data_IF_401643118082
#
_entry.id   IF_401643118082
#
_cell.length_a   1.000
_cell.length_b   1.000
_cell.length_c   1.000
_cell.angle_alpha   90.00
_cell.angle_beta   90.00
_cell.angle_gamma   90.00
#
_symmetry.space_group_name_H-M   'P 1'
#
loop_
_entity.id
_entity.type
_entity.pdbx_description
1 polymer ?
#
# COMPACT_ATOMS: atom_id res chain seq x y z
N UNK A 1 -9.89 -6.34 -17.28
CA UNK A 1 -11.52 -6.28 -17.18
C UNK A 1 -11.16 -5.21 -15.46
N UNK A 2 -11.93 -3.81 -16.14
CA UNK A 2 -11.87 -2.54 -15.16
C UNK A 2 -13.16 -2.85 -14.62
N UNK A 3 -13.46 -2.83 -13.05
CA UNK A 3 -14.16 -2.78 -12.47
C UNK A 3 -14.76 -1.88 -11.71
N UNK A 4 -15.38 -1.06 -11.91
CA UNK A 4 -15.62 0.40 -11.89
C UNK A 4 -16.63 0.20 -10.57
N UNK A 5 -16.19 0.97 -9.59
CA UNK A 5 -16.61 0.44 -8.10
C UNK A 5 -17.14 2.29 -7.85
N UNK A 6 -18.87 2.36 -7.36
CA UNK A 6 -19.12 4.07 -7.12
C UNK A 6 -18.68 3.86 -5.72
N UNK A 7 -17.48 4.27 -5.14
CA UNK A 7 -17.08 3.88 -4.03
C UNK A 7 -17.31 5.55 -3.14
N UNK A 8 -17.90 5.78 -2.49
CA UNK A 8 -17.68 7.56 -1.77
C UNK A 8 -17.08 7.22 -0.65
N UNK A 9 -16.61 5.73 -0.33
CA UNK A 9 -15.20 5.79 0.84
C UNK A 9 -13.62 6.20 0.23
N UNK A 10 -14.21 5.95 -0.92
CA UNK A 10 -12.53 5.88 -1.85
C UNK A 10 -12.45 7.92 -1.96
N UNK A 11 -13.69 8.05 -2.55
CA UNK A 11 -13.32 9.80 -2.66
C UNK A 11 -13.11 10.66 -0.98
N UNK A 12 -14.14 10.05 -0.16
CA UNK A 12 -13.60 10.63 0.78
C UNK A 12 -12.24 10.40 1.73
N UNK A 13 -11.73 9.09 1.03
CA UNK A 13 -10.37 8.53 1.72
C UNK A 13 -9.06 9.66 1.32
N UNK A 14 -10.47 10.13 -0.34
CA UNK A 14 -9.07 10.85 -1.41
C UNK A 14 -9.08 12.39 -0.45
N UNK A 15 -10.45 12.78 0.20
CA UNK A 15 -10.64 14.00 0.91
C UNK A 15 -9.61 14.33 2.31
N UNK A 16 -9.62 12.78 2.57
CA UNK A 16 -8.74 12.93 4.05
C UNK A 16 -6.94 13.02 3.46
N UNK A 17 -6.84 12.04 2.37
CA UNK A 17 -5.72 12.45 1.79
C UNK A 17 -5.26 13.91 1.72
N UNK A 18 -6.11 14.93 1.23
CA UNK A 18 -5.85 16.32 0.74
C UNK A 18 -6.32 17.31 1.55
N UNK A 19 -6.81 16.58 2.96
CA UNK A 19 -6.52 17.70 4.38
C UNK A 19 -5.23 18.09 5.22
N UNK A 20 -4.45 16.71 4.17
CA UNK A 20 -2.66 16.92 5.06
C UNK A 20 -1.99 17.94 4.56
N UNK A 21 -2.43 18.25 3.35
CA UNK A 21 -1.78 19.01 1.98
C UNK A 21 -2.19 20.39 2.83
N UNK A 22 -1.55 21.73 2.68
CA UNK A 22 -1.82 22.48 3.67
C UNK A 22 -2.49 23.71 2.58
N UNK A 23 -2.55 23.63 1.03
CA UNK A 23 -3.15 24.55 0.26
C UNK A 23 -4.42 23.47 -0.24
N UNK A 24 -4.24 22.60 0.00
CA UNK A 24 -5.66 21.67 -0.32
C UNK A 24 -6.56 21.41 0.71
N UNK A 25 -6.20 22.08 1.71
CA UNK A 25 -7.41 22.00 3.04
C UNK A 25 -8.86 22.09 2.49
N UNK A 26 -8.91 23.39 1.95
CA UNK A 26 -10.26 23.57 1.68
C UNK A 26 -10.85 22.99 0.45
N UNK A 27 -10.83 22.66 -0.58
CA UNK A 27 -10.96 21.59 -1.38
C UNK A 27 -11.35 20.16 -0.90
N UNK A 28 -10.11 19.87 0.19
CA UNK A 28 -10.54 18.62 1.09
C UNK A 28 -12.08 18.27 2.00
N UNK A 29 -12.16 20.09 3.02
CA UNK A 29 -13.01 19.73 3.60
C UNK A 29 -14.57 19.87 2.87
N UNK A 30 -14.44 19.97 1.22
CA UNK A 30 -15.35 20.59 0.48
C UNK A 30 -15.90 19.22 -0.02
N UNK A 31 -15.07 18.02 -0.40
CA UNK A 31 -15.17 16.92 -0.97
C UNK A 31 -15.66 15.83 -0.21
N UNK A 32 -15.37 16.33 2.16
CA UNK A 32 -15.56 15.77 3.03
C UNK A 32 -17.05 15.58 2.60
N UNK A 33 -17.48 17.06 3.11
CA UNK A 33 -18.51 17.58 3.25
C UNK A 33 -19.36 17.32 2.42
N UNK A 34 -19.38 17.10 0.99
CA UNK A 34 -20.26 17.06 0.13
C UNK A 34 -20.79 15.21 -0.01
N UNK A 35 -19.70 14.43 0.68
CA UNK A 35 -19.88 12.97 0.75
C UNK A 35 -20.94 12.77 1.88
N UNK A 36 -20.40 13.79 3.06
CA UNK A 36 -21.48 13.52 4.40
C UNK A 36 -22.87 13.65 3.80
N UNK A 37 -22.80 14.82 3.21
CA UNK A 37 -24.09 14.93 2.71
C UNK A 37 -25.03 14.24 1.92
N UNK A 38 -23.85 13.78 0.68
CA UNK A 38 -25.12 12.53 0.04
C UNK A 38 -25.22 11.36 0.67
N UNK A 39 -24.35 11.02 1.39
CA UNK A 39 -24.63 9.38 2.47
C UNK A 39 -26.12 10.35 3.36
N UNK A 40 -25.98 11.24 3.89
CA UNK A 40 -27.28 11.54 4.73
C UNK A 40 -28.81 11.69 4.15
N UNK A 41 -28.15 12.39 2.61
CA UNK A 41 -29.60 12.48 1.88
C UNK A 41 -30.29 11.11 1.55
N UNK A 42 -29.34 9.96 1.13
CA UNK A 42 -29.60 8.61 0.87
C UNK A 42 -30.19 7.67 1.91
N UNK A 43 -30.31 8.35 3.25
CA UNK A 43 -30.89 7.55 4.30
C UNK A 43 -32.53 8.00 4.40
N UNK A 44 -32.51 9.61 4.02
CA UNK A 44 -33.62 10.24 4.39
C UNK A 44 -34.97 9.97 2.96
N UNK A 45 -34.52 9.37 2.05
CA UNK A 45 -35.20 8.96 0.86
C UNK A 45 -35.37 7.60 1.02
N UNK A 46 -35.01 6.64 2.15
CA UNK A 46 -35.33 5.27 2.34
C UNK A 46 -36.57 4.87 3.22
N UNK A 47 -37.09 6.24 4.16
CA UNK A 47 -38.69 5.87 4.61
C UNK A 47 -39.63 6.28 4.06
N UNK A 48 -39.87 6.29 2.61
CA UNK A 48 -41.39 6.36 2.41
C UNK A 48 -41.38 5.66 0.44
N UNK A 49 -41.96 4.55 0.48
CA UNK A 49 -43.14 3.87 0.25
C UNK A 49 -42.83 2.02 -0.25
N UNK A 50 -44.10 1.54 0.01
CA UNK A 50 -44.21 0.30 0.04
C UNK A 50 -44.29 -0.62 -1.26
N UNK A 51 -44.13 -1.70 -0.67
CA UNK A 51 -43.24 -3.28 -1.51
C UNK A 51 -44.44 -3.43 -3.14
N UNK A 52 -43.39 -3.53 -3.65
CA UNK A 52 -44.29 -4.30 -5.32
C UNK A 52 -43.22 -5.03 -6.30
N UNK A 53 -43.03 -6.15 -6.15
CA UNK A 53 -42.41 -7.51 -6.36
C UNK A 53 -41.96 -7.33 -8.06
N UNK A 54 -40.44 -7.26 -8.04
CA UNK A 54 -40.72 -7.61 -9.24
C UNK A 54 -39.15 -8.23 -9.39
N UNK A 55 -38.56 -9.32 -9.79
CA UNK A 55 -37.26 -10.35 -10.27
C UNK A 55 -36.80 -9.93 -11.23
N UNK A 56 -35.59 -9.01 -10.96
CA UNK A 56 -34.63 -9.09 -11.81
C UNK A 56 -33.36 -9.98 -11.13
N UNK A 57 -32.67 -10.86 -12.32
CA UNK A 57 -31.99 -11.50 -11.92
C UNK A 57 -30.35 -11.51 -12.22
N UNK A 58 -30.28 -10.99 -10.89
CA UNK A 58 -28.64 -10.61 -10.55
C UNK A 58 -27.89 -11.86 -10.44
N UNK A 59 -26.46 -11.93 -11.38
CA UNK A 59 -25.57 -12.35 -11.36
C UNK A 59 -24.77 -11.89 -10.37
N UNK A 60 -23.71 -12.83 -10.02
CA UNK A 60 -22.97 -13.00 -8.93
C UNK A 60 -22.29 -11.58 -7.98
N UNK A 61 -22.50 -10.75 -7.50
CA UNK A 61 -22.02 -9.84 -6.81
C UNK A 61 -20.70 -10.19 -6.47
N UNK A 62 -20.01 -9.83 -6.79
CA UNK A 62 -18.62 -9.74 -5.67
C UNK A 62 -18.78 -9.04 -4.49
N UNK A 63 -18.17 -10.33 -3.68
CA UNK A 63 -18.32 -10.26 -2.54
C UNK A 63 -17.16 -8.87 -2.05
N UNK A 64 -17.95 -8.01 -1.38
CA UNK A 64 -17.58 -6.90 -0.78
C UNK A 64 -16.79 -7.30 0.21
N UNK A 65 -15.14 -6.64 -0.32
CA UNK A 65 -13.93 -7.07 0.60
C UNK A 65 -14.13 -5.70 1.97
N UNK A 66 -13.39 -6.18 3.17
CA UNK A 66 -13.18 -4.43 4.49
C UNK A 66 -12.16 -3.84 3.56
N UNK A 67 -12.06 -2.85 2.79
CA UNK A 67 -11.22 -2.09 2.38
C UNK A 67 -10.25 -1.78 3.59
N UNK A 68 -9.21 -1.29 3.78
CA UNK A 68 -8.55 -0.33 4.53
C UNK A 68 -7.01 -0.05 4.02
N UNK A 69 -6.96 1.65 4.53
CA UNK A 69 -5.63 1.91 3.57
C UNK A 69 -4.86 2.57 4.79
N UNK A 70 -3.36 2.05 4.93
CA UNK A 70 -2.32 2.64 6.15
C UNK A 70 -1.64 2.91 5.01
N UNK A 71 -1.30 4.65 5.25
CA UNK A 71 -0.31 5.70 4.44
C UNK A 71 1.15 5.38 5.06
N UNK A 72 2.12 6.07 4.46
CA UNK A 72 3.15 6.07 4.92
C UNK A 72 3.58 6.37 6.40
N UNK A 73 2.87 7.27 6.82
CA UNK A 73 2.89 7.47 8.16
C UNK A 73 2.65 6.22 9.44
N UNK A 74 1.96 4.86 8.94
CA UNK A 74 2.16 4.07 9.19
C UNK A 74 3.54 3.23 9.72
N UNK A 75 4.27 2.91 8.56
CA UNK A 75 5.74 2.44 8.14
C UNK A 75 6.60 2.43 9.74
N UNK A 76 6.72 3.69 10.67
CA UNK A 76 7.59 3.29 11.77
C UNK A 76 6.88 2.32 12.66
N UNK A 77 5.80 2.31 12.95
CA UNK A 77 4.68 1.51 13.55
C UNK A 77 5.16 0.07 13.24
N UNK A 78 5.57 -0.39 12.19
CA UNK A 78 5.98 -1.56 11.64
C UNK A 78 8.03 -1.84 11.92
N UNK A 79 8.55 -0.57 11.51
CA UNK A 79 10.04 -0.34 11.72
C UNK A 79 10.19 -0.97 13.35
N UNK A 80 9.78 -0.11 14.28
CA UNK A 80 9.52 -0.10 15.54
C UNK A 80 9.94 -1.52 15.98
N UNK A 81 8.29 -1.98 16.12
CA UNK A 81 8.34 -3.34 16.12
C UNK A 81 9.53 -4.49 15.67
N UNK A 82 10.28 -4.34 14.13
CA UNK A 82 11.35 -4.92 14.13
C UNK A 82 12.75 -4.77 14.19
N UNK A 83 12.71 -3.22 15.02
CA UNK A 83 14.00 -2.73 15.27
C UNK A 83 13.68 -3.62 17.22
N UNK A 84 12.91 -3.74 17.47
CA UNK A 84 13.23 -4.46 18.88
C UNK A 84 13.14 -5.83 18.71
N UNK A 85 12.72 -6.30 17.88
CA UNK A 85 13.12 -7.76 16.97
C UNK A 85 14.33 -7.83 17.38
N UNK A 86 14.99 -6.92 16.62
CA UNK A 86 16.50 -7.27 16.69
C UNK A 86 17.32 -6.96 18.00
N UNK A 87 16.47 -5.65 18.56
CA UNK A 87 17.30 -6.10 20.02
C UNK A 87 17.16 -6.78 21.31
N UNK A 88 15.71 -7.42 21.08
CA UNK A 88 15.54 -9.08 21.92
C UNK A 88 16.51 -9.73 20.92
N UNK A 89 16.90 -9.90 20.17
CA UNK A 89 18.13 -10.79 19.75
C UNK A 89 19.46 -10.63 19.90
N UNK A 90 19.76 -9.11 20.09
CA UNK A 90 21.19 -8.79 20.53
C UNK A 90 21.41 -8.96 21.35
N UNK A 91 20.19 -8.89 22.71
CA UNK A 91 20.71 -8.97 24.18
C UNK A 91 20.01 -10.81 24.21
N UNK A 92 19.79 -11.91 23.74
CA UNK A 92 19.66 -12.76 23.91
C UNK A 92 20.85 -13.35 23.21
N UNK A 93 21.66 -13.11 22.24
CA UNK A 93 22.92 -14.00 21.69
C UNK A 93 23.92 -14.42 22.89
N UNK A 94 24.55 -13.20 23.72
CA UNK A 94 25.51 -13.63 24.59
C UNK A 94 24.36 -13.90 25.81
N UNK A 95 23.35 -14.06 26.53
CA UNK A 95 22.60 -15.17 27.55
C UNK A 95 23.07 -16.44 26.82
N UNK A 96 22.68 -16.91 25.57
CA UNK A 96 23.19 -18.31 25.53
C UNK A 96 24.29 -18.02 24.98
N UNK A 97 25.34 -17.70 24.47
CA UNK A 97 26.57 -17.94 24.21
C UNK A 97 27.27 -18.34 25.69
N UNK A 98 26.83 -17.57 27.17
CA UNK A 98 27.43 -17.85 28.21
C UNK A 98 27.34 -19.52 28.43
N UNK A 99 25.59 -19.30 28.42
CA UNK A 99 24.48 -20.94 28.97
C UNK A 99 24.72 -22.04 28.43
N UNK A 100 25.06 -22.06 26.78
CA UNK A 100 24.98 -23.04 26.12
C UNK A 100 26.70 -23.77 26.19
N UNK A 101 26.95 -25.50 26.47
CA UNK A 101 28.70 -25.66 26.68
C UNK A 101 28.68 -25.73 25.22
N UNK A 102 28.63 -26.25 23.91
CA UNK A 102 29.02 -25.70 22.90
C UNK A 102 28.19 -25.66 21.43
N UNK A 103 28.96 -25.22 20.61
CA UNK A 103 27.95 -25.15 19.32
C UNK A 103 27.48 -26.26 18.44
N UNK A 104 28.02 -27.42 18.69
CA UNK A 104 27.85 -28.61 18.65
C UNK A 104 26.62 -29.24 19.15
N UNK A 105 26.06 -28.55 21.03
CA UNK A 105 25.05 -29.06 21.50
C UNK A 105 23.76 -28.14 20.39
N UNK A 106 23.95 -26.94 20.65
CA UNK A 106 23.06 -25.78 20.16
C UNK A 106 22.89 -26.93 18.86
N UNK A 107 23.71 -26.80 17.92
CA UNK A 107 23.47 -27.04 16.50
C UNK A 107 22.36 -28.65 16.20
N UNK A 108 22.93 -29.25 16.95
CA UNK A 108 22.18 -30.87 17.57
C UNK A 108 20.88 -31.03 17.67
N UNK A 109 20.34 -29.91 18.85
CA UNK A 109 19.11 -29.59 19.48
C UNK A 109 18.34 -29.28 18.50
N UNK A 110 18.68 -27.98 17.37
CA UNK A 110 18.06 -27.22 16.46
C UNK A 110 17.79 -28.65 15.10
N UNK A 111 18.71 -28.89 15.07
CA UNK A 111 18.46 -30.30 13.85
C UNK A 111 17.33 -31.12 14.17
N UNK A 112 17.88 -31.53 15.35
CA UNK A 112 16.27 -32.45 16.02
C UNK A 112 15.09 -32.04 15.97
N UNK A 113 15.15 -30.50 16.20
CA UNK A 113 13.80 -30.09 16.45
C UNK A 113 13.05 -29.43 15.21
N UNK A 114 14.12 -28.99 14.29
CA UNK A 114 13.63 -28.47 13.03
C UNK A 114 14.85 -28.58 12.16
N UNK A 115 14.31 -29.83 11.63
CA UNK A 115 14.85 -30.29 10.30
C UNK A 115 15.20 -29.81 9.33
N UNK A 116 14.42 -28.67 9.40
CA UNK A 116 14.50 -27.56 8.10
C UNK A 116 15.85 -26.28 8.12
N UNK A 117 16.32 -26.58 9.06
CA UNK A 117 17.08 -25.41 9.24
C UNK A 117 18.59 -26.40 8.99
N UNK A 118 18.64 -27.43 8.66
CA UNK A 118 19.94 -28.48 8.73
C UNK A 118 20.89 -27.86 8.08
N UNK A 119 20.57 -27.57 6.41
CA UNK A 119 21.33 -27.25 5.14
C UNK A 119 22.27 -25.85 5.81
N UNK A 120 21.35 -24.57 6.18
CA UNK A 120 22.01 -23.72 6.30
C UNK A 120 22.75 -23.32 8.04
N UNK A 121 22.22 -24.48 8.74
CA UNK A 121 23.25 -24.93 10.12
C UNK A 121 24.51 -25.44 9.70
N UNK A 122 24.76 -25.93 8.67
CA UNK A 122 25.81 -26.69 8.52
C UNK A 122 27.55 -25.54 8.57
N UNK A 123 27.35 -24.54 7.51
CA UNK A 123 27.94 -23.59 8.03
C UNK A 123 28.11 -22.57 9.23
N UNK A 124 27.25 -22.64 10.00
CA UNK A 124 27.44 -22.20 11.34
C UNK A 124 28.55 -22.47 12.34
N UNK A 125 29.67 -21.51 12.48
CA UNK A 125 30.81 -22.20 12.88
C UNK A 125 30.30 -21.29 15.17
N UNK A 126 29.46 -20.54 15.12
CA UNK A 126 29.70 -19.79 16.40
C UNK A 126 27.94 -19.91 17.06
N UNK A 127 27.56 -19.60 17.74
CA UNK A 127 26.49 -19.48 18.63
C UNK A 127 25.78 -17.97 17.85
N UNK A 128 26.35 -17.35 17.79
CA UNK A 128 26.17 -16.25 17.12
C UNK A 128 25.43 -16.61 15.23
N UNK A 129 26.16 -17.07 14.50
CA UNK A 129 26.06 -17.58 13.48
C UNK A 129 24.76 -18.56 13.38
N UNK A 130 24.80 -19.47 14.86
CA UNK A 130 23.27 -20.25 14.86
C UNK A 130 22.15 -19.47 14.79
N UNK A 131 22.72 -18.54 15.39
CA UNK A 131 20.97 -17.11 16.24
C UNK A 131 21.39 -16.36 15.25
N UNK A 132 21.73 -16.02 13.85
CA UNK A 132 21.65 -15.38 12.75
C UNK A 132 20.36 -16.33 11.66
N UNK A 133 21.17 -17.91 11.80
CA UNK A 133 20.10 -18.16 11.01
C UNK A 133 18.45 -18.37 11.64
N UNK A 134 18.66 -18.56 13.01
CA UNK A 134 17.48 -19.01 13.60
C UNK A 134 16.66 -17.57 13.23
N UNK A 135 17.31 -16.14 13.67
CA UNK A 135 16.82 -14.88 13.24
C UNK A 135 16.31 -14.54 11.97
N UNK A 136 17.06 -14.90 10.58
CA UNK A 136 16.35 -15.14 9.43
C UNK A 136 15.03 -15.96 9.56
N UNK A 137 15.15 -17.07 10.22
CA UNK A 137 13.61 -17.81 9.98
C UNK A 137 12.76 -17.28 11.01
N UNK A 138 12.28 -16.68 12.18
CA UNK A 138 11.73 -15.99 13.19
C UNK A 138 11.23 -15.25 12.35
N UNK A 139 9.64 -14.94 12.44
CA UNK A 139 8.94 -14.60 12.15
C UNK A 139 8.87 -13.55 13.05
N UNK A 140 8.86 -11.55 13.18
CA UNK A 140 8.64 -10.89 14.41
C UNK A 140 7.26 -11.48 15.94
N UNK A 141 6.37 -11.93 15.02
CA UNK A 141 5.57 -12.33 15.91
C UNK A 141 5.53 -13.82 16.46
N UNK A 142 6.83 -14.48 16.07
CA UNK A 142 6.81 -16.28 16.37
C UNK A 142 8.31 -16.15 16.95
N UNK A 143 8.30 -16.28 17.95
CA UNK A 143 9.59 -16.50 19.00
C UNK A 143 9.82 -17.91 19.38
N UNK A 144 9.41 -19.12 18.28
CA UNK A 144 9.02 -20.35 18.79
C UNK A 144 10.58 -21.17 18.95
N UNK A 145 11.48 -20.92 17.77
CA UNK A 145 12.70 -21.35 17.88
C UNK A 145 13.41 -20.56 18.76
N UNK A 146 13.57 -19.24 19.50
CA UNK A 146 13.76 -18.85 20.29
C UNK A 146 13.74 -19.55 21.78
N UNK A 147 12.55 -19.44 22.36
CA UNK A 147 11.81 -20.26 23.09
C UNK A 147 11.71 -21.22 23.89
N UNK A 148 11.93 -22.31 22.25
CA UNK A 148 12.15 -23.49 22.54
C UNK A 148 14.03 -23.93 23.02
N UNK A 149 15.12 -23.13 22.16
CA UNK A 149 16.06 -23.07 22.73
C UNK A 149 16.51 -22.28 24.25
N UNK A 150 15.64 -21.62 24.42
CA UNK A 150 15.70 -20.71 25.42
C UNK A 150 15.48 -21.99 26.77
N UNK A 151 14.15 -22.64 26.52
CA UNK A 151 13.72 -23.41 27.28
C UNK A 151 14.77 -24.53 27.66
N UNK A 152 14.81 -25.28 26.65
CA UNK A 152 16.30 -26.30 26.70
C UNK A 152 17.15 -26.39 27.10
N UNK A 153 17.95 -24.98 27.04
CA UNK A 153 19.14 -24.71 27.83
C UNK A 153 19.22 -23.89 29.29
N UNK A 154 17.58 -24.08 29.69
CA UNK A 154 17.14 -23.28 30.84
C UNK A 154 17.78 -21.94 31.41
N UNK A 155 17.72 -20.65 30.37
CA UNK A 155 18.29 -20.02 29.96
C UNK A 155 17.33 -19.02 30.78
N UNK A 156 17.29 -18.57 32.28
CA UNK A 156 15.97 -17.95 33.12
C UNK A 156 16.45 -16.94 32.86
N UNK A 157 17.28 -15.98 32.32
CA UNK A 157 17.59 -14.81 32.53
C UNK A 157 16.97 -14.46 31.02
N UNK A 158 16.64 -14.68 29.74
CA UNK A 158 16.14 -14.53 28.35
C UNK A 158 14.74 -14.41 28.69
N UNK A 159 13.80 -14.91 29.76
CA UNK A 159 12.72 -15.08 29.82
C UNK A 159 11.94 -13.74 29.86
N UNK A 160 12.46 -12.73 30.91
CA UNK A 160 11.73 -11.40 31.12
C UNK A 160 12.15 -10.76 29.57
N UNK A 161 13.13 -10.57 29.01
CA UNK A 161 13.41 -9.97 27.65
C UNK A 161 12.74 -10.97 26.69
N UNK A 162 11.70 -12.01 26.37
CA UNK A 162 10.93 -12.29 25.57
C UNK A 162 9.70 -12.17 25.90
N UNK A 163 9.79 -11.86 27.26
CA UNK A 163 8.10 -11.89 27.79
C UNK A 163 7.52 -10.09 27.32
N UNK A 164 8.69 -9.08 27.29
CA UNK A 164 8.65 -7.82 27.71
C UNK A 164 8.45 -7.50 26.09
N UNK A 165 9.07 -8.29 25.06
CA UNK A 165 9.15 -8.16 23.70
C UNK A 165 7.46 -8.93 23.00
N UNK A 166 7.44 -9.83 23.56
CA UNK A 166 5.89 -9.97 23.45
C UNK A 166 4.86 -9.34 23.79
N UNK A 167 4.81 -8.06 24.86
CA UNK A 167 3.85 -7.68 25.58
C UNK A 167 4.03 -6.31 24.32
N UNK A 168 4.72 -5.84 23.55
CA UNK A 168 5.16 -5.17 22.89
C UNK A 168 4.16 -5.40 21.78
N UNK A 169 4.92 -6.57 21.15
CA UNK A 169 4.21 -6.83 19.86
C UNK A 169 2.22 -7.07 20.41
N UNK A 170 1.85 -7.23 21.43
CA UNK A 170 0.76 -7.33 21.63
C UNK A 170 0.04 -6.17 21.82
N UNK A 171 0.72 -4.80 21.93
CA UNK A 171 0.36 -3.67 22.08
C UNK A 171 0.05 -2.80 20.79
N UNK A 172 1.24 -3.92 19.89
CA UNK A 172 0.82 -2.81 18.22
C UNK A 172 -0.28 -3.86 17.81
N UNK A 173 -0.53 -5.50 17.75
CA UNK A 173 -1.61 -5.92 17.78
C UNK A 173 -3.27 -4.91 18.39
N UNK A 174 -3.02 -4.74 19.06
CA UNK A 174 -3.81 -4.13 20.24
C UNK A 174 -4.41 -2.73 18.92
N UNK A 175 -3.37 -2.38 19.13
CA UNK A 175 -3.73 -0.54 18.09
C UNK A 175 -3.72 -1.15 17.22
N UNK A 176 -3.94 -1.80 16.46
CA UNK A 176 -4.43 -2.64 14.78
C UNK A 176 -6.10 -2.65 14.97
N UNK A 177 -6.38 -3.42 15.73
CA UNK A 177 -7.74 -4.03 16.12
C UNK A 177 -8.43 -2.37 16.30
N UNK A 178 -7.88 -1.53 17.74
CA UNK A 178 -8.41 -0.51 17.70
C UNK A 178 -8.36 0.35 16.29
N UNK A 179 -7.59 0.75 15.29
CA UNK A 179 -7.44 1.36 13.95
C UNK A 179 -9.31 1.01 13.37
N UNK A 180 -9.04 -0.47 13.27
CA UNK A 180 -10.02 -1.06 12.24
C UNK A 180 -11.25 -1.11 13.08
N UNK A 181 -11.98 -0.52 14.39
CA UNK A 181 -13.10 -0.73 14.63
C UNK A 181 -13.25 1.11 14.82
N UNK A 182 -12.28 2.18 14.51
CA UNK A 182 -12.90 2.71 14.38
C UNK A 182 -12.96 3.41 12.91
N UNK A 183 -12.39 2.33 12.12
CA UNK A 183 -12.65 2.99 10.42
C UNK A 183 -13.65 1.51 10.00
N UNK A 184 -14.28 0.75 10.52
CA UNK A 184 -15.00 -0.21 10.12
C UNK A 184 -16.47 0.37 8.57
N UNK A 185 -15.77 -0.25 7.71
CA UNK A 185 -16.99 -0.09 6.90
C UNK A 185 -18.15 -0.68 6.97
N UNK A 186 -19.30 -0.14 6.18
CA UNK A 186 -20.88 -0.81 6.43
C UNK A 186 -20.64 -1.98 5.61
N UNK A 187 -20.77 -3.06 6.58
CA UNK A 187 -20.80 -4.59 6.07
C UNK A 187 -19.66 -5.55 6.09
N UNK A 188 -18.67 -4.96 7.14
CA UNK A 188 -17.55 -5.15 7.61
C UNK A 188 -17.42 -6.73 7.97
N UNK A 189 -18.79 -6.59 8.90
CA UNK A 189 -19.13 -8.22 9.60
C UNK A 189 -19.09 -9.30 8.42
N UNK A 190 -20.05 -9.38 7.63
CA UNK A 190 -20.24 -10.28 6.65
C UNK A 190 -19.33 -10.78 5.03
N UNK A 191 -18.19 -9.28 5.33
CA UNK A 191 -17.27 -9.54 4.84
C UNK A 191 -16.21 -10.63 5.05
N UNK A 192 -15.66 -11.56 3.98
CA UNK A 192 -14.99 -12.97 4.47
C UNK A 192 -13.63 -12.63 4.23
N UNK A 193 -13.25 -11.43 3.70
CA UNK A 193 -12.03 -10.79 3.36
C UNK A 193 -11.93 -9.45 3.99
N UNK A 194 -10.52 -9.25 4.66
CA UNK A 194 -9.95 -7.96 4.70
C UNK A 194 -8.97 -7.62 4.01
N UNK A 195 -9.01 -6.57 3.01
CA UNK A 195 -7.97 -6.32 2.29
C UNK A 195 -7.04 -5.07 2.91
N UNK A 196 -6.11 -4.95 3.27
CA UNK A 196 -4.88 -3.71 3.95
C UNK A 196 -4.30 -3.41 2.15
N UNK A 197 -4.44 -1.87 2.16
CA UNK A 197 -3.49 -1.15 1.18
C UNK A 197 -2.97 -0.61 2.02
N UNK A 198 -0.92 -0.51 1.49
CA UNK A 198 -0.02 -0.07 1.85
C UNK A 198 0.20 1.17 0.61
N UNK A 199 0.19 2.42 1.21
CA UNK A 199 0.43 3.77 0.85
C UNK A 199 1.76 4.18 -0.07
N UNK A 200 2.94 2.66 0.83
CA UNK A 200 3.87 2.80 0.58
C UNK A 200 4.43 1.05 0.35
N UNK A 201 5.73 1.15 -1.11
CA UNK A 201 6.29 0.21 -1.27
C UNK A 201 7.18 -0.69 -0.72
N UNK A 202 6.97 -1.85 0.60
CA UNK A 202 7.90 -2.12 1.36
C UNK A 202 9.06 -3.25 1.05
N UNK A 203 9.77 -3.26 1.29
CA UNK A 203 10.93 -4.24 1.82
C UNK A 203 10.06 -5.59 1.11
N UNK A 204 10.64 -6.63 0.90
CA UNK A 204 10.17 -8.11 1.22
C UNK A 204 9.80 -8.46 2.21
N UNK A 205 11.41 -8.77 3.17
CA UNK A 205 10.86 -9.36 4.24
C UNK A 205 10.17 -8.25 5.53
N UNK A 206 9.84 -6.67 4.97
CA UNK A 206 9.33 -6.04 5.83
C UNK A 206 7.40 -6.04 5.24
N UNK A 207 7.12 -6.61 4.10
CA UNK A 207 5.86 -6.55 3.86
C UNK A 207 5.52 -8.16 4.41
N UNK A 208 6.14 -9.06 4.55
CA UNK A 208 5.63 -10.50 4.92
C UNK A 208 5.88 -10.17 6.91
N UNK A 209 6.72 -9.67 7.42
CA UNK A 209 6.51 -8.49 8.72
C UNK A 209 5.18 -8.19 9.22
N UNK A 210 4.84 -7.12 7.75
CA UNK A 210 3.21 -6.55 8.12
C UNK A 210 2.15 -7.56 8.06
N UNK A 211 2.30 -8.51 7.02
CA UNK A 211 1.35 -9.40 7.05
C UNK A 211 0.88 -10.01 8.32
N UNK A 212 2.41 -10.52 8.82
CA UNK A 212 2.07 -11.66 10.21
C UNK A 212 1.92 -10.69 11.37
N UNK A 213 2.28 -9.39 11.45
CA UNK A 213 1.37 -8.84 12.23
C UNK A 213 0.47 -8.62 12.38
N UNK A 214 -0.27 -8.32 11.16
CA UNK A 214 -1.96 -8.37 10.92
C UNK A 214 -2.32 -9.67 10.99
N UNK A 215 -2.40 -10.84 10.58
CA UNK A 215 -2.99 -12.36 10.71
C UNK A 215 -2.71 -12.23 12.12
N UNK A 216 -1.71 -12.16 13.06
CA UNK A 216 -1.93 -12.51 14.35
C UNK A 216 -2.79 -11.23 15.25
N UNK A 217 -3.16 -9.70 14.60
CA UNK A 217 -3.92 -8.77 15.27
C UNK A 217 -5.26 -9.52 15.19
N UNK A 218 -5.88 -9.98 13.84
CA UNK A 218 -7.05 -10.31 13.16
C UNK A 218 -7.35 -12.20 13.42
N UNK A 219 -6.61 -12.77 13.98
CA UNK A 219 -6.64 -14.33 13.75
C UNK A 219 -7.70 -14.38 14.48
N UNK A 220 -8.61 -13.73 15.47
CA UNK A 220 -10.10 -14.28 15.97
C UNK A 220 -11.13 -14.07 15.48
N UNK A 221 -11.33 -13.56 13.76
CA UNK A 221 -12.03 -12.66 13.02
C UNK A 221 -12.39 -14.07 11.99
N UNK A 222 -11.14 -14.88 12.10
CA UNK A 222 -11.12 -15.89 11.33
C UNK A 222 -11.57 -14.95 10.16
N UNK A 223 -10.81 -14.20 9.15
CA UNK A 223 -11.12 -13.76 8.19
C UNK A 223 -9.81 -13.93 7.08
N UNK A 224 -9.77 -13.36 5.82
CA UNK A 224 -8.75 -13.96 5.20
C UNK A 224 -7.83 -12.42 4.87
N UNK A 225 -6.99 -12.23 5.46
CA UNK A 225 -5.77 -11.09 5.10
C UNK A 225 -5.34 -11.14 4.12
N UNK A 226 -5.23 -9.98 3.18
CA UNK A 226 -4.56 -9.91 1.94
C UNK A 226 -3.86 -8.02 2.21
N UNK A 227 -3.17 -8.24 1.62
CA UNK A 227 -1.73 -7.27 2.15
C UNK A 227 -1.44 -6.68 0.45
N UNK A 228 -1.81 -5.54 0.12
CA UNK A 228 -1.13 -5.28 -0.92
C UNK A 228 -0.49 -3.78 -1.07
N UNK A 229 0.65 -3.61 -1.75
CA UNK A 229 1.34 -2.25 -1.90
C UNK A 229 1.18 -1.62 -3.20
N UNK A 230 0.58 -0.36 -3.09
CA UNK A 230 1.00 0.43 -4.19
C UNK A 230 2.55 0.80 -4.36
N UNK A 231 2.76 0.02 -5.76
CA UNK A 231 3.74 -0.43 -6.27
C UNK A 231 4.39 1.20 -7.01
N UNK A 232 5.55 1.69 -7.17
CA UNK A 232 6.12 2.74 -8.24
C UNK A 232 6.03 2.57 -9.61
N UNK A 233 4.59 3.11 -10.58
CA UNK A 233 4.57 2.45 -11.47
C UNK A 233 3.14 2.31 -11.56
N UNK A 234 1.81 1.99 -10.75
CA UNK A 234 0.66 1.22 -10.91
C UNK A 234 -0.10 2.66 -11.10
N UNK A 235 -0.59 3.23 -11.76
CA UNK A 235 -1.75 4.62 -11.60
C UNK A 235 -2.63 3.91 -10.82
N UNK A 236 -3.35 4.78 -9.67
CA UNK A 236 -4.79 4.67 -9.08
C UNK A 236 -5.42 5.41 -10.30
N UNK A 237 -6.23 5.03 -10.15
CA UNK A 237 -7.65 5.33 -10.87
C UNK A 237 -8.52 6.13 -9.83
N UNK A 238 -8.88 7.30 -9.82
CA UNK A 238 -10.04 6.87 -9.03
C UNK A 238 -11.02 8.23 -10.16
N UNK A 239 -12.25 7.34 -9.87
CA UNK A 239 -13.52 7.82 -10.59
C UNK A 239 -14.79 8.12 -9.30
N UNK A 240 -15.06 9.57 -9.78
CA UNK A 240 -15.77 10.34 -9.21
C UNK A 240 -16.82 10.48 -10.04
N UNK A 241 -18.40 10.36 -9.03
CA UNK A 241 -19.74 11.02 -9.68
C UNK A 241 -19.79 12.57 -9.14
N UNK A 242 -20.21 13.14 -10.26
CA UNK A 242 -20.68 14.81 -10.02
C UNK A 242 -22.13 15.05 -10.48
N UNK A 243 -22.97 15.42 -9.88
CA UNK A 243 -24.18 15.71 -10.62
C UNK A 243 -23.97 16.50 -12.38
N UNK A 244 -24.73 16.15 -13.06
CA UNK A 244 -24.65 16.62 -14.29
C UNK A 244 -24.50 17.83 -14.63
N UNK A 245 -25.02 18.95 -14.21
CA UNK A 245 -25.27 20.38 -13.58
C UNK A 245 -24.00 20.74 -13.28
N UNK A 246 -23.51 20.29 -12.67
CA UNK A 246 -21.83 20.80 -12.18
C UNK A 246 -20.70 20.53 -13.48
N UNK A 247 -21.19 19.99 -14.41
CA UNK A 247 -20.12 19.30 -15.17
C UNK A 247 -18.91 20.40 -15.80
N UNK A 248 -20.08 21.52 -15.84
CA UNK A 248 -19.58 22.72 -16.51
C UNK A 248 -18.41 23.84 -15.85
N UNK A 249 -18.95 23.55 -14.71
CA UNK A 249 -18.28 24.56 -13.79
C UNK A 249 -16.67 23.16 -13.13
N UNK A 250 -16.92 21.82 -12.89
CA UNK A 250 -15.98 21.31 -12.66
C UNK A 250 -14.81 21.49 -13.68
N UNK A 251 -15.33 21.56 -15.18
CA UNK A 251 -13.86 21.74 -16.12
C UNK A 251 -13.56 22.55 -16.16
N UNK A 252 -14.17 24.36 -15.59
CA UNK A 252 -13.46 25.29 -15.43
C UNK A 252 -12.33 25.44 -14.22
N UNK A 253 -12.93 24.78 -13.31
CA UNK A 253 -11.88 24.39 -11.99
C UNK A 253 -10.82 23.61 -12.32
N UNK A 254 -11.09 22.46 -12.55
CA UNK A 254 -10.23 21.89 -13.47
C UNK A 254 -9.12 22.22 -13.94
N UNK A 255 -9.62 23.01 -15.20
CA UNK A 255 -8.62 23.50 -16.40
C UNK A 255 -7.41 24.55 -15.18
N UNK A 256 -8.15 25.65 -14.55
CA UNK A 256 -7.67 26.22 -13.78
C UNK A 256 -6.44 25.77 -12.96
N UNK A 257 -6.66 24.35 -11.95
CA UNK A 257 -5.56 23.76 -11.05
C UNK A 257 -5.00 23.03 -11.73
N UNK A 258 -4.94 22.42 -13.65
CA UNK A 258 -4.60 21.54 -13.98
C UNK A 258 -2.66 21.18 -13.63
N UNK A 259 -2.26 22.55 -13.44
CA UNK A 259 -0.86 22.50 -13.49
C UNK A 259 -0.82 22.30 -12.36
N UNK A 260 -1.70 22.27 -11.09
CA UNK A 260 -1.07 21.90 -9.83
C UNK A 260 -1.33 19.91 -9.56
N UNK A 261 -2.40 20.16 -10.18
CA UNK A 261 -2.88 18.33 -10.65
C UNK A 261 -1.53 17.32 -11.35
N UNK A 262 -1.13 17.70 -11.81
CA UNK A 262 -0.01 17.50 -13.13
C UNK A 262 1.57 17.29 -12.09
N UNK A 263 2.14 18.58 -10.97
CA UNK A 263 3.07 18.78 -10.64
C UNK A 263 2.96 18.06 -9.57
N UNK A 264 1.79 18.66 -8.53
CA UNK A 264 2.20 18.13 -7.18
C UNK A 264 1.61 16.15 -7.05
N UNK A 265 0.55 16.36 -7.89
CA UNK A 265 0.01 14.95 -7.63
C UNK A 265 0.20 14.39 -8.34
N UNK A 266 1.24 14.32 -9.28
CA UNK A 266 1.88 13.49 -10.31
C UNK A 266 0.90 12.49 -11.36
N UNK A 267 -0.39 13.49 -11.70
CA UNK A 267 -1.70 13.36 -12.39
C UNK A 267 -1.05 12.95 -13.72
N UNK A 268 -1.14 11.43 -14.57
CA UNK A 268 -1.34 10.72 -15.42
C UNK A 268 -2.36 10.90 -16.58
N UNK A 269 -3.68 10.92 -16.43
CA UNK A 269 -4.53 11.33 -17.15
C UNK A 269 -5.72 11.68 -16.39
N UNK A 270 -6.41 12.31 -16.62
CA UNK A 270 -7.73 13.56 -15.68
C UNK A 270 -9.00 12.98 -17.07
N UNK A 271 -10.10 12.65 -16.80
CA UNK A 271 -11.28 12.24 -17.57
C UNK A 271 -12.52 12.83 -16.76
N UNK A 272 -13.51 13.82 -17.72
CA UNK A 272 -14.54 14.52 -16.75
C UNK A 272 -15.66 14.12 -18.00
N UNK A 273 -16.18 12.93 -17.21
CA UNK A 273 -17.38 12.34 -18.18
C UNK A 273 -16.66 11.51 -19.40
N UNK A 274 -17.53 12.46 -20.66
CA UNK A 274 -16.67 11.44 -21.98
C UNK A 274 -15.53 12.53 -22.22
N UNK A 275 -14.97 13.61 -21.86
CA UNK A 275 -13.97 14.41 -22.46
C UNK A 275 -12.50 14.40 -21.68
N UNK A 276 -11.17 14.18 -22.40
CA UNK A 276 -10.28 13.53 -21.78
C UNK A 276 -9.86 15.19 -21.44
N UNK A 277 -9.65 15.20 -20.13
CA UNK A 277 -8.96 17.10 -19.59
C UNK A 277 -7.32 16.76 -20.00
N UNK A 278 -6.87 15.56 -19.61
CA UNK A 278 -5.53 15.73 -19.62
C UNK A 278 -5.06 13.95 -19.86
N UNK A 279 -3.96 14.06 -20.75
CA UNK A 279 -3.10 12.41 -20.92
C UNK A 279 -2.33 13.02 -21.13
N UNK A 280 -0.92 12.42 -20.26
CA UNK A 280 0.44 12.53 -20.29
C UNK A 280 1.21 11.80 -22.18
N UNK A 281 0.57 10.73 -22.21
CA UNK A 281 0.62 10.07 -22.76
C UNK A 281 0.47 10.44 -24.04
N UNK A 282 -0.81 11.17 -24.56
CA UNK A 282 -1.27 12.33 -25.27
C UNK A 282 -0.71 13.36 -25.87
N UNK A 283 0.14 13.82 -24.74
CA UNK A 283 0.89 15.24 -24.85
C UNK A 283 2.27 14.78 -25.50
N UNK A 284 2.93 13.49 -24.63
CA UNK A 284 3.90 13.53 -25.18
C UNK A 284 4.24 13.19 -26.51
N UNK A 285 3.07 12.67 -27.07
CA UNK A 285 3.22 12.15 -28.56
C UNK A 285 3.01 13.22 -29.24
N UNK A 286 2.01 14.59 -29.04
CA UNK A 286 1.80 16.08 -29.68
C UNK A 286 3.42 16.70 -29.63
N UNK A 287 3.76 16.83 -28.32
CA UNK A 287 5.01 17.76 -28.75
C UNK A 287 6.35 16.57 -29.12
N UNK A 288 6.28 15.74 -29.07
CA UNK A 288 7.46 14.56 -30.04
C UNK A 288 7.00 14.78 -31.70
N UNK A 289 5.73 14.75 -31.82
CA UNK A 289 5.35 14.83 -33.37
C UNK A 289 5.56 16.38 -33.90
N UNK A 290 5.40 17.45 -33.03
CA UNK A 290 5.86 19.16 -32.81
C UNK A 290 7.20 19.17 -33.30
N UNK A 291 8.05 18.60 -32.15
CA UNK A 291 9.28 18.99 -32.52
C UNK A 291 9.90 18.45 -33.81
N UNK A 292 9.28 17.21 -34.28
CA UNK A 292 9.55 16.08 -35.65
C UNK A 292 9.15 17.27 -36.72
N UNK A 293 7.80 17.32 -36.53
CA UNK A 293 7.46 18.04 -37.86
C UNK A 293 8.40 19.74 -37.77
N UNK A 294 9.02 20.46 -37.12
CA UNK A 294 9.84 21.79 -36.87
C UNK A 294 11.17 21.33 -37.77
N UNK A 295 11.74 19.94 -37.27
CA UNK A 295 13.00 19.40 -37.88
C UNK A 295 12.75 18.91 -39.02
N UNK A 296 11.46 18.59 -40.14
CA UNK A 296 11.27 18.45 -41.20
C UNK A 296 11.28 19.23 -41.60
N UNK A 297 10.96 20.86 -41.82
CA UNK A 297 10.47 22.06 -42.35
C UNK A 297 12.08 22.71 -42.23
N UNK A 298 12.94 22.61 -41.19
CA UNK A 298 14.53 23.38 -40.89
C UNK A 298 15.11 22.39 -42.36
N UNK A 299 15.01 21.16 -42.55
CA UNK A 299 16.04 20.03 -43.41
C UNK A 299 15.16 20.49 -45.23
N UNK A 300 13.77 20.73 -45.09
CA UNK A 300 13.41 21.15 -46.00
C UNK A 300 13.45 22.44 -46.54
N UNK A 301 13.83 23.49 -45.58
CA UNK A 301 14.81 24.77 -46.03
C UNK A 301 15.92 24.83 -46.48
N UNK A 302 16.79 24.05 -46.01
CA UNK A 302 18.04 24.06 -46.16
C UNK A 302 18.15 23.14 -47.58
N UNK A 303 17.46 22.13 -47.80
CA UNK A 303 17.47 21.38 -49.16
C UNK A 303 17.14 22.67 -49.98
N UNK A 304 16.04 23.31 -49.74
CA UNK A 304 15.83 24.53 -51.11
C UNK A 304 16.97 25.76 -51.33
N UNK A 305 17.59 26.19 -50.13
CA UNK A 305 18.51 26.91 -50.11
C UNK A 305 19.97 26.25 -51.02
N UNK A 306 19.69 24.68 -50.33
CA UNK A 306 21.11 24.18 -51.43
C UNK A 306 20.69 23.89 -52.85
N UNK A 307 19.42 23.86 -53.15
CA UNK A 307 19.37 24.05 -54.61
C UNK A 307 19.20 25.73 -55.41
N UNK A 308 18.55 26.42 -54.59
CA UNK A 308 18.88 27.93 -55.61
C UNK A 308 20.38 28.11 -55.53
N UNK A 309 21.84 27.17 -54.76
CA UNK A 309 22.99 27.46 -54.76
C UNK A 309 23.49 27.14 -55.92
N UNK A 310 23.16 26.16 -56.20
CA UNK A 310 23.56 25.17 -57.30
C UNK A 310 23.18 25.92 -58.71
N UNK A 311 21.23 26.44 -58.72
CA UNK A 311 20.76 27.27 -59.58
C UNK A 311 21.98 28.17 -60.03
N UNK A 312 22.15 29.17 -59.16
CA UNK A 312 23.30 30.07 -59.06
C UNK A 312 24.47 29.96 -60.02
N UNK A 313 24.67 28.47 -59.41
CA UNK A 313 26.17 28.10 -60.06
C UNK A 313 26.69 27.41 -61.50
N UNK A 314 25.28 27.17 -62.06
CA UNK A 314 25.04 26.38 -63.56
C UNK A 314 24.66 27.61 -64.52
N UNK A 315 24.62 29.36 -63.89
CA UNK A 315 24.31 30.16 -65.17
C UNK A 315 25.66 30.65 -65.35
N UNK A 316 26.51 30.42 -65.30
CA UNK A 316 27.59 30.78 -66.14
C UNK A 316 28.84 30.29 -67.32
#
# INVERSE_FOLDING_TARGET
MIAVSDDLSKLRSLGNILMELEKTKPLAQDIIKECDEIVNRSVTTAVARPATSSTVNQLPTAVSAGEFFFNAAYKPVFNEIRGSFGSLRVNIVPLLAQSIPSVADLKSFLQLSFPELSAELFNADSIEDIMNVVGKKCRVNDLSLIKATVKHFKITEAKPLISEYEEEVKTVCRSLKDFIRQNQPEHFLICQTIQFTLGWEPDEHSLDDIRNLLEEAFKELNKRIIVQSIHRGNSIIIICYAPHHLLAALLLEVQDNLTVLIKKFSLIRLTIGHYTVYDKRIRYKVVNNESLVKEIKLADGQKQELRTLLDDKEGV
#
